data_IF_273734383121
#
_entry.id   IF_273734383121
#
_cell.length_a   1.000
_cell.length_b   1.000
_cell.length_c   1.000
_cell.angle_alpha   90.00
_cell.angle_beta   90.00
_cell.angle_gamma   90.00
#
_symmetry.space_group_name_H-M   'P 1'
#
loop_
_entity.id
_entity.type
_entity.pdbx_description
1 polymer ?
#
# COMPACT_ATOMS: atom_id res chain seq x y z
N UNK A 1 8.61 -1.51 30.85
CA UNK A 1 8.01 -0.50 29.77
C UNK A 1 6.34 -0.78 29.01
N UNK A 2 5.56 0.01 29.01
CA UNK A 2 4.13 0.09 28.20
C UNK A 2 4.92 0.01 27.02
N UNK A 3 4.15 -0.94 26.44
CA UNK A 3 4.42 -0.82 24.97
C UNK A 3 2.95 -0.22 24.56
N UNK A 4 3.45 1.02 23.28
CA UNK A 4 2.43 2.20 23.11
C UNK A 4 1.01 0.45 22.72
N UNK A 5 0.08 0.40 23.08
CA UNK A 5 -0.97 -0.06 22.70
C UNK A 5 -1.34 0.65 21.60
N UNK A 6 -0.89 0.19 20.31
CA UNK A 6 -0.92 0.48 18.80
C UNK A 6 -3.05 -0.15 18.82
N UNK A 7 -3.42 1.11 19.10
CA UNK A 7 -4.99 0.48 18.67
C UNK A 7 -4.92 0.44 17.43
N UNK A 8 -4.63 -0.23 16.57
CA UNK A 8 -4.99 -0.35 14.92
C UNK A 8 -6.12 -0.53 15.15
N UNK A 9 -6.51 0.18 14.41
CA UNK A 9 -8.38 0.50 13.83
C UNK A 9 -7.80 -0.69 12.67
N UNK A 10 -8.09 -1.79 12.50
CA UNK A 10 -8.56 -2.84 11.58
C UNK A 10 -8.76 -1.74 10.53
N UNK A 11 -9.84 -1.09 10.32
CA UNK A 11 -10.11 -0.22 10.01
C UNK A 11 -9.20 0.54 9.11
N UNK A 12 -8.04 1.03 9.35
CA UNK A 12 -7.08 1.83 8.77
C UNK A 12 -6.55 1.33 7.51
N UNK A 13 -5.86 -0.37 8.08
CA UNK A 13 -5.40 -0.86 7.33
C UNK A 13 -6.68 -1.51 6.23
N UNK A 14 -8.01 -1.86 6.21
CA UNK A 14 -8.47 -2.05 5.32
C UNK A 14 -8.87 -1.17 4.26
N UNK A 15 -8.80 0.55 4.96
CA UNK A 15 -9.20 1.59 3.83
C UNK A 15 -7.52 2.21 3.54
N UNK A 16 -6.78 2.42 4.33
CA UNK A 16 -5.20 2.87 3.91
C UNK A 16 -4.42 2.21 2.57
N UNK A 17 -4.55 0.41 2.23
CA UNK A 17 -4.01 -0.14 1.61
C UNK A 17 -4.88 0.22 -0.23
N UNK A 18 -5.71 -0.24 -0.04
CA UNK A 18 -6.45 0.14 -1.45
C UNK A 18 -6.34 2.13 -2.03
N UNK A 19 -6.49 3.17 -0.67
CA UNK A 19 -6.13 4.27 -1.12
C UNK A 19 -4.70 4.35 -1.50
N UNK A 20 -3.70 3.69 -0.60
CA UNK A 20 -2.61 3.91 -1.48
C UNK A 20 -2.19 2.77 -2.57
N UNK A 21 -2.90 1.91 -3.26
CA UNK A 21 -2.56 1.17 -4.36
C UNK A 21 -3.14 1.80 -5.53
N UNK A 22 -4.72 2.97 -5.21
CA UNK A 22 -4.77 3.73 -6.41
C UNK A 22 -4.21 4.93 -6.49
N UNK A 23 -3.27 5.55 -5.35
CA UNK A 23 -2.74 6.94 -5.29
C UNK A 23 -1.08 6.68 -5.96
N UNK A 24 -0.89 5.10 -5.77
CA UNK A 24 0.42 5.01 -6.36
C UNK A 24 0.39 4.80 -7.61
N UNK A 25 -1.04 4.26 -8.44
CA UNK A 25 -1.20 3.94 -10.08
C UNK A 25 -1.50 5.12 -10.53
N UNK A 26 -2.36 5.87 -9.51
CA UNK A 26 -2.44 7.27 -10.40
C UNK A 26 -1.00 8.42 -10.72
N UNK A 27 -0.20 8.28 -9.68
CA UNK A 27 0.87 8.78 -9.85
C UNK A 27 1.65 8.27 -10.93
N UNK A 28 1.64 7.09 -10.66
CA UNK A 28 2.80 6.14 -12.28
C UNK A 28 2.27 6.69 -13.37
N UNK A 29 0.53 6.65 -13.77
CA UNK A 29 0.29 7.17 -15.16
C UNK A 29 0.06 9.01 -15.19
N UNK A 30 0.38 9.32 -14.14
CA UNK A 30 0.26 11.08 -14.53
C UNK A 30 1.98 11.52 -14.54
N UNK A 31 2.60 11.09 -13.91
CA UNK A 31 4.10 11.66 -13.55
C UNK A 31 4.55 10.29 -15.08
N UNK A 32 4.20 8.76 -15.57
CA UNK A 32 4.96 8.40 -16.46
C UNK A 32 6.60 7.44 -15.64
N UNK A 33 6.06 7.21 -13.95
CA UNK A 33 6.97 6.47 -13.70
C UNK A 33 7.61 5.05 -13.87
N UNK A 34 9.06 4.97 -13.92
CA UNK A 34 9.44 3.78 -14.56
C UNK A 34 9.04 2.79 -13.65
N UNK A 35 8.79 1.33 -14.12
CA UNK A 35 8.53 0.77 -13.46
C UNK A 35 9.00 0.07 -12.01
N UNK A 36 10.02 0.31 -11.91
CA UNK A 36 11.23 -0.07 -10.81
C UNK A 36 10.82 0.86 -9.35
N UNK A 37 10.50 2.28 -9.54
CA UNK A 37 9.99 3.10 -8.39
C UNK A 37 8.81 2.94 -7.98
N UNK A 38 7.80 1.85 -8.23
CA UNK A 38 6.25 1.95 -7.99
C UNK A 38 6.27 1.33 -6.59
N UNK A 39 6.88 0.83 -6.17
CA UNK A 39 7.50 0.08 -4.67
C UNK A 39 7.69 1.29 -3.82
N UNK A 40 8.80 1.90 -4.34
CA UNK A 40 9.14 3.08 -3.43
C UNK A 40 8.07 3.94 -3.36
N UNK A 41 7.26 4.23 -4.31
CA UNK A 41 6.05 5.52 -4.26
C UNK A 41 5.24 4.82 -3.44
N UNK A 42 4.74 3.71 -3.43
CA UNK A 42 3.72 3.10 -2.56
C UNK A 42 4.39 3.00 -1.10
N UNK A 43 5.39 2.67 -0.67
CA UNK A 43 6.13 2.78 0.43
C UNK A 43 6.03 3.98 1.47
N UNK A 44 6.64 5.39 0.18
CA UNK A 44 6.66 6.71 1.11
C UNK A 44 5.28 7.08 1.08
N UNK A 45 4.01 7.04 0.17
CA UNK A 45 2.81 7.16 0.36
C UNK A 45 2.30 6.25 2.01
N UNK A 46 2.46 5.34 2.08
CA UNK A 46 2.23 4.18 3.11
C UNK A 46 2.34 4.92 4.53
N UNK A 47 3.88 5.60 4.37
CA UNK A 47 4.38 6.04 5.47
C UNK A 47 3.92 7.77 5.83
N UNK A 48 3.71 8.79 4.40
CA UNK A 48 3.03 9.92 5.01
C UNK A 48 1.52 9.62 5.54
N UNK A 49 0.38 8.50 5.14
CA UNK A 49 -0.77 8.55 5.03
C UNK A 49 -0.70 8.29 6.27
N UNK A 50 0.29 7.22 7.36
CA UNK A 50 0.24 6.43 8.16
C UNK A 50 0.85 7.50 9.85
N UNK A 51 1.96 8.09 9.37
CA UNK A 51 2.38 9.14 10.30
C UNK A 51 1.46 10.13 10.25
N UNK A 52 1.25 10.59 9.22
CA UNK A 52 -0.23 12.47 9.77
C UNK A 52 -1.21 11.78 9.72
N UNK A 53 -1.78 10.77 9.88
CA UNK A 53 -3.65 10.29 9.59
C UNK A 53 -3.51 9.38 10.84
N UNK A 54 -2.94 8.11 10.96
CA UNK A 54 -3.20 7.58 11.94
C UNK A 54 -2.49 7.50 12.79
N UNK A 55 -1.24 7.66 13.28
CA UNK A 55 -0.52 7.61 14.32
C UNK A 55 0.12 8.99 14.64
N UNK A 56 -1.15 9.88 14.93
CA UNK A 56 -0.81 11.37 15.08
C UNK A 56 0.03 11.34 16.94
N UNK A 57 1.26 11.63 17.37
CA UNK A 57 1.89 11.87 17.87
C UNK A 57 2.97 9.71 18.42
N UNK A 58 3.29 9.36 17.68
CA UNK A 58 4.09 7.86 18.10
C UNK A 58 4.34 7.92 16.37
N UNK A 59 5.68 8.80 16.10
CA UNK A 59 6.66 8.17 15.02
C UNK A 59 6.98 7.23 14.70
N UNK A 60 6.99 6.01 16.00
CA UNK A 60 7.39 4.77 15.21
C UNK A 60 6.52 3.95 14.94
N UNK A 61 5.01 3.89 15.45
CA UNK A 61 3.95 2.68 15.34
C UNK A 61 3.47 3.74 14.05
N UNK A 62 3.48 5.32 13.75
CA UNK A 62 3.44 5.60 12.43
C UNK A 62 4.19 4.97 11.20
N UNK A 63 5.83 5.17 11.27
CA UNK A 63 6.55 4.89 10.80
C UNK A 63 6.37 3.29 10.14
N UNK A 64 6.27 2.27 11.09
CA UNK A 64 5.88 0.60 10.76
C UNK A 64 4.68 -0.27 10.70
N UNK A 65 3.40 1.10 10.73
CA UNK A 65 2.11 0.83 10.10
C UNK A 65 2.23 1.15 8.59
N UNK A 66 3.10 2.24 8.40
CA UNK A 66 2.87 2.96 7.12
C UNK A 66 3.59 1.91 6.04
N UNK A 67 4.66 1.28 6.55
CA UNK A 67 5.94 0.27 5.89
C UNK A 67 4.88 -0.57 5.75
N UNK A 68 3.92 -1.24 6.23
CA UNK A 68 3.51 -2.29 6.18
C UNK A 68 2.04 -2.37 5.46
N UNK A 69 1.51 -1.16 5.71
CA UNK A 69 0.50 -0.79 4.57
C UNK A 69 0.86 -0.21 3.08
N UNK A 70 1.95 0.02 2.90
CA UNK A 70 2.95 0.69 1.39
C UNK A 70 3.18 -1.11 1.12
N UNK A 71 3.83 -2.01 1.89
CA UNK A 71 4.42 -3.42 0.86
C UNK A 71 2.88 -3.98 1.03
N UNK A 72 1.78 -3.65 2.05
CA UNK A 72 0.93 -4.77 1.44
C UNK A 72 -0.14 -4.08 0.02
N UNK A 73 0.14 -3.13 0.05
CA UNK A 73 -1.04 -2.17 -1.69
C UNK A 73 0.02 -3.08 -2.37
N UNK A 74 1.37 -2.66 -2.41
CA UNK A 74 2.26 -3.25 -3.76
C UNK A 74 2.10 -4.64 -3.98
N UNK A 75 1.74 -5.75 -2.49
CA UNK A 75 1.60 -7.41 -2.89
C UNK A 75 0.45 -7.46 -3.26
N UNK A 76 -0.62 -6.56 -2.71
CA UNK A 76 -2.09 -6.65 -3.30
C UNK A 76 -2.41 -6.63 -4.85
N UNK A 77 -1.50 -5.66 -5.21
CA UNK A 77 -1.50 -4.65 -6.77
C UNK A 77 -0.79 -6.00 -7.91
N UNK A 78 0.44 -7.17 -7.06
CA UNK A 78 0.58 -7.61 -7.84
C UNK A 78 0.22 -9.28 -7.82
N UNK A 79 -0.68 -9.41 -6.84
CA UNK A 79 -1.71 -10.60 -7.28
C UNK A 79 -2.74 -10.60 -7.69
N UNK A 80 -3.16 -9.07 -7.61
CA UNK A 80 -4.00 -8.81 -8.88
C UNK A 80 -4.20 -8.72 -10.05
N UNK A 81 -2.68 -8.21 -10.06
CA UNK A 81 -2.37 -8.53 -11.52
C UNK A 81 -2.34 -9.74 -12.13
N UNK A 82 -1.53 -10.75 -11.11
CA UNK A 82 -1.66 -12.05 -11.52
C UNK A 82 -2.61 -13.14 -12.31
N UNK A 83 -3.89 -12.39 -11.34
CA UNK A 83 -4.79 -13.05 -11.13
C UNK A 83 -5.71 -12.65 -12.48
N UNK A 84 -5.74 -11.76 -12.82
CA UNK A 84 -6.18 -11.36 -13.80
C UNK A 84 -5.64 -12.08 -15.40
N UNK A 85 -4.08 -11.60 -15.51
CA UNK A 85 -3.41 -12.47 -16.15
C UNK A 85 -3.97 -13.76 -16.48
N UNK A 86 -3.61 -14.48 -15.21
CA UNK A 86 -3.91 -15.87 -15.64
C UNK A 86 -5.31 -16.33 -15.68
N UNK A 87 -6.08 -15.35 -15.36
CA UNK A 87 -7.67 -15.72 -15.80
C UNK A 87 -7.92 -15.28 -17.36
N UNK A 88 -7.55 -14.16 -17.57
CA UNK A 88 -6.90 -13.77 -19.37
C UNK A 88 -7.10 -14.63 -20.05
N UNK A 89 -5.53 -15.30 -19.85
CA UNK A 89 -5.10 -16.68 -20.69
C UNK A 89 -5.72 -17.68 -20.30
N UNK A 90 -6.56 -18.12 -19.54
CA UNK A 90 -7.56 -19.35 -19.45
C UNK A 90 -8.78 -18.98 -20.13
N UNK A 91 -8.85 -18.09 -20.33
CA UNK A 91 -10.42 -17.81 -21.39
C UNK A 91 -9.81 -17.59 -23.05
N UNK A 92 -8.58 -17.22 -23.31
CA UNK A 92 -8.15 -16.48 -24.49
C UNK A 92 -7.69 -18.73 -25.23
N UNK A 93 -8.30 -19.11 -24.29
CA UNK A 93 -7.57 -21.23 -24.86
C UNK A 93 -6.04 -21.10 -25.13
N UNK A 94 -5.09 -20.78 -24.21
CA UNK A 94 -3.97 -20.63 -24.53
C UNK A 94 -3.43 -21.82 -23.48
#
# INVERSE_FOLDING_TARGET
>A
MDFPAIHTNFWDAVIAIPVIMILTQLIKVLFKIPKPYVPTIALAIGIVLSVFVSHRGHLFAGLFMGWFYGYAAVGSYASLKTVILSYLKKVRHE
#
